data_IF_594253058121
#
_entry.id   IF_594253058121
#
_cell.length_a   1.000
_cell.length_b   1.000
_cell.length_c   1.000
_cell.angle_alpha   90.00
_cell.angle_beta   90.00
_cell.angle_gamma   90.00
#
_symmetry.space_group_name_H-M   'P 1'
#
loop_
_entity.id
_entity.type
_entity.pdbx_description
1 polymer ?
#
# COMPACT_ATOMS: atom_id res chain seq x y z
N UNK A 1 18.65 -2.81 16.33
CA UNK A 1 17.47 -2.23 16.93
C UNK A 1 17.58 -1.23 18.25
N UNK A 2 16.91 -0.21 18.11
CA UNK A 2 17.02 0.61 19.49
C UNK A 2 15.43 1.22 20.13
N UNK A 3 15.34 0.55 20.92
CA UNK A 3 13.74 0.76 21.57
C UNK A 3 14.02 2.04 22.50
N UNK A 4 12.78 2.68 22.48
CA UNK A 4 12.64 3.85 23.53
C UNK A 4 11.42 3.90 24.30
N UNK A 5 11.13 4.27 25.60
CA UNK A 5 9.64 4.40 26.21
C UNK A 5 9.86 5.72 26.49
N UNK A 6 9.22 5.75 28.15
CA UNK A 6 8.66 6.88 29.01
C UNK A 6 9.63 6.82 30.18
N UNK A 7 9.76 5.35 30.46
CA UNK A 7 9.71 4.48 32.15
C UNK A 7 10.98 3.47 31.46
N UNK A 8 11.11 2.68 30.49
CA UNK A 8 12.30 1.90 30.68
C UNK A 8 11.44 0.92 30.45
N UNK A 9 10.17 0.48 31.03
CA UNK A 9 9.63 -1.17 30.92
C UNK A 9 9.20 -1.35 29.74
N UNK A 10 8.39 -0.72 28.76
CA UNK A 10 7.69 -1.56 27.52
C UNK A 10 9.04 -1.73 26.53
N UNK A 11 10.11 -0.58 26.52
CA UNK A 11 11.41 -1.10 25.63
C UNK A 11 12.23 -2.04 26.40
N UNK A 12 12.25 -2.62 27.62
CA UNK A 12 13.16 -3.82 27.85
C UNK A 12 12.38 -5.09 28.10
N UNK A 13 11.03 -4.59 27.88
CA UNK A 13 10.15 -6.20 27.31
C UNK A 13 9.92 -6.23 26.27
N UNK A 14 9.96 -5.34 25.39
CA UNK A 14 9.86 -5.71 24.22
C UNK A 14 11.47 -6.37 23.73
N UNK A 15 12.52 -5.59 24.20
CA UNK A 15 14.21 -5.86 23.88
C UNK A 15 13.96 -7.78 24.25
N UNK A 16 14.04 -7.67 25.10
CA UNK A 16 13.74 -9.13 25.59
C UNK A 16 13.30 -10.26 24.89
N UNK A 17 12.23 -10.28 24.40
CA UNK A 17 11.55 -10.68 23.11
C UNK A 17 12.20 -10.73 22.06
N UNK A 18 12.80 -9.47 20.95
CA UNK A 18 13.51 -9.32 20.23
C UNK A 18 14.94 -10.58 20.56
N UNK A 19 15.76 -9.87 21.33
CA UNK A 19 16.38 -10.90 21.72
C UNK A 19 16.27 -12.37 21.63
N UNK A 20 15.43 -12.81 22.20
CA UNK A 20 15.17 -14.49 22.16
C UNK A 20 14.75 -14.71 20.35
N UNK A 21 14.20 -13.82 19.63
CA UNK A 21 14.05 -13.82 18.02
C UNK A 21 15.11 -13.68 17.51
N UNK A 22 16.31 -13.59 18.25
CA UNK A 22 17.77 -13.56 17.56
C UNK A 22 18.04 -11.96 17.11
N UNK A 23 17.40 -11.22 16.99
CA UNK A 23 17.58 -9.40 17.06
C UNK A 23 18.38 -9.06 17.81
N UNK A 24 19.35 -8.54 17.45
CA UNK A 24 20.26 -7.28 17.90
C UNK A 24 19.62 -5.88 18.69
N UNK A 25 18.90 -6.13 19.64
CA UNK A 25 18.23 -5.38 20.54
C UNK A 25 18.52 -4.26 21.47
N UNK A 26 18.55 -3.32 21.57
CA UNK A 26 19.40 -2.02 22.55
C UNK A 26 17.83 -1.66 23.17
N UNK A 27 18.20 -1.05 24.54
CA UNK A 27 17.23 -0.28 24.87
C UNK A 27 17.93 1.22 25.05
N UNK A 28 17.22 2.11 25.02
CA UNK A 28 17.53 3.68 24.91
C UNK A 28 16.73 3.72 26.28
N UNK A 29 17.93 4.21 27.12
CA UNK A 29 17.48 4.15 28.72
C UNK A 29 16.51 5.84 28.57
N UNK A 30 15.64 6.13 29.24
CA UNK A 30 14.98 6.89 29.83
C UNK A 30 15.70 8.14 30.61
N UNK A 31 15.48 9.40 29.79
CA UNK A 31 16.47 10.90 30.81
C UNK A 31 15.07 11.53 31.17
N UNK A 32 14.96 11.82 32.05
CA UNK A 32 14.03 12.81 32.40
C UNK A 32 14.55 14.16 32.08
N UNK A 33 15.62 15.10 31.31
CA UNK A 33 15.88 15.87 31.05
C UNK A 33 15.68 15.79 29.14
N UNK A 34 15.25 14.69 28.82
CA UNK A 34 14.66 14.77 27.34
C UNK A 34 12.69 15.08 27.42
N UNK A 35 12.91 16.42 27.06
CA UNK A 35 11.41 17.20 26.62
C UNK A 35 11.09 17.56 25.46
N UNK A 36 11.55 17.24 24.93
CA UNK A 36 11.13 16.93 23.08
C UNK A 36 9.79 16.51 22.72
N UNK A 37 9.26 17.05 22.55
CA UNK A 37 7.76 16.51 22.53
C UNK A 37 6.84 16.73 20.98
N UNK A 38 7.82 17.72 20.32
CA UNK A 38 7.49 17.44 18.45
C UNK A 38 8.07 16.30 17.99
N UNK A 39 6.67 15.79 16.75
CA UNK A 39 7.67 15.38 15.83
C UNK A 39 7.61 15.83 14.44
N UNK A 40 9.16 15.50 14.24
CA UNK A 40 9.67 16.22 13.26
C UNK A 40 8.61 15.93 11.93
N UNK A 41 8.63 17.58 11.51
CA UNK A 41 7.82 17.02 10.19
C UNK A 41 8.44 16.40 9.44
N UNK A 42 6.93 15.73 8.77
CA UNK A 42 7.07 14.48 8.12
C UNK A 42 7.92 14.79 7.06
N UNK A 43 9.62 14.76 6.88
CA UNK A 43 10.29 14.66 5.30
C UNK A 43 10.35 13.26 4.86
N UNK A 44 10.03 14.00 3.65
CA UNK A 44 10.58 12.66 2.82
C UNK A 44 11.63 12.09 3.75
N UNK A 45 12.19 10.51 3.45
CA UNK A 45 13.17 10.01 3.58
C UNK A 45 14.58 10.34 2.77
N UNK A 46 15.39 10.55 2.95
CA UNK A 46 16.84 11.49 2.90
C UNK A 46 17.08 10.37 1.52
N UNK A 47 17.24 10.76 0.77
CA UNK A 47 18.01 9.85 -0.51
C UNK A 47 16.14 9.54 -1.68
N UNK A 48 15.69 9.68 -1.50
CA UNK A 48 14.56 9.24 -2.06
C UNK A 48 14.66 10.23 -3.69
N UNK A 49 14.75 9.43 -5.01
CA UNK A 49 14.73 10.15 -6.00
C UNK A 49 13.76 10.94 -6.64
N UNK A 50 14.55 12.22 -7.23
CA UNK A 50 13.19 13.35 -7.62
C UNK A 50 12.47 12.66 -8.83
N UNK A 51 11.18 12.89 -8.99
CA UNK A 51 10.60 12.22 -9.72
C UNK A 51 10.45 12.80 -10.89
N UNK A 52 10.37 12.42 -12.26
CA UNK A 52 10.40 13.41 -13.49
C UNK A 52 8.93 14.07 -13.41
N UNK A 53 8.78 15.33 -13.78
CA UNK A 53 7.30 15.79 -13.71
C UNK A 53 6.47 15.45 -14.98
N UNK A 54 5.40 15.24 -14.50
CA UNK A 54 4.13 14.67 -15.40
C UNK A 54 2.97 15.90 -15.29
N UNK A 55 2.36 16.32 -16.38
CA UNK A 55 1.48 17.47 -17.03
C UNK A 55 0.50 16.48 -15.46
N UNK A 56 -0.40 17.47 -14.84
CA UNK A 56 -1.26 17.19 -14.04
C UNK A 56 -2.79 18.16 -14.43
N UNK A 57 -3.86 17.49 -14.63
CA UNK A 57 -5.32 17.66 -15.31
C UNK A 57 -6.26 17.78 -14.70
N UNK A 58 -7.27 18.57 -14.29
CA UNK A 58 -7.95 18.49 -13.65
C UNK A 58 -9.35 17.65 -13.91
N UNK A 59 -10.33 17.26 -13.44
CA UNK A 59 -11.55 16.27 -13.53
C UNK A 59 -12.21 16.45 -14.73
N UNK A 60 -11.96 18.11 -14.87
CA UNK A 60 -13.16 17.67 -16.57
C UNK A 60 -12.48 17.61 -17.54
N UNK A 61 -11.20 17.74 -17.57
CA UNK A 61 -10.37 17.74 -19.13
C UNK A 61 -9.85 16.23 -18.24
N UNK A 62 -9.72 15.60 -17.56
CA UNK A 62 -9.76 13.92 -17.17
C UNK A 62 -10.66 13.55 -18.07
N UNK A 63 -12.62 14.02 -17.90
CA UNK A 63 -13.60 13.24 -18.55
C UNK A 63 -13.70 13.69 -19.94
N UNK A 64 -13.21 14.80 -20.32
CA UNK A 64 -13.02 15.32 -21.94
C UNK A 64 -11.96 14.27 -22.71
N UNK A 65 -10.95 14.37 -22.03
CA UNK A 65 -10.18 12.98 -22.90
C UNK A 65 -10.44 11.35 -22.82
N UNK A 66 -10.96 11.33 -21.81
CA UNK A 66 -11.70 9.68 -21.86
C UNK A 66 -12.46 9.71 -22.88
N UNK A 67 -13.69 10.57 -22.75
CA UNK A 67 -14.48 10.72 -24.32
C UNK A 67 -13.60 10.63 -25.46
N UNK A 68 -12.39 11.10 -25.39
CA UNK A 68 -11.64 10.99 -26.63
C UNK A 68 -10.67 9.36 -26.79
N UNK A 69 -11.40 8.47 -25.90
CA UNK A 69 -10.82 7.09 -25.95
C UNK A 69 -9.38 6.82 -24.95
N UNK A 70 -9.08 7.82 -24.52
CA UNK A 70 -7.89 8.05 -23.31
C UNK A 70 -8.16 6.89 -21.99
N UNK A 71 -6.94 6.10 -21.91
CA UNK A 71 -7.15 4.89 -20.51
C UNK A 71 -7.20 5.66 -19.20
N UNK A 72 -7.95 5.97 -18.35
CA UNK A 72 -8.12 6.36 -16.75
C UNK A 72 -7.59 4.94 -16.29
N UNK A 73 -6.53 4.94 -15.28
CA UNK A 73 -5.97 3.94 -14.77
C UNK A 73 -5.86 4.53 -12.76
N UNK A 74 -6.28 3.66 -12.20
CA UNK A 74 -7.03 4.19 -10.74
C UNK A 74 -5.98 3.15 -9.79
N UNK A 75 -4.83 3.71 -9.24
CA UNK A 75 -3.79 3.29 -8.33
C UNK A 75 -4.27 3.17 -6.78
N UNK A 76 -5.58 3.49 -6.27
CA UNK A 76 -5.77 3.17 -4.95
C UNK A 76 -5.89 1.73 -4.73
N UNK A 77 -5.87 1.39 -3.40
CA UNK A 77 -5.70 -0.33 -3.06
C UNK A 77 -7.21 -0.85 -3.46
N UNK A 78 -7.14 -2.23 -3.58
CA UNK A 78 -8.49 -2.44 -4.44
C UNK A 78 -9.69 -2.50 -3.73
N UNK A 79 -9.43 -2.87 -2.29
CA UNK A 79 -10.92 -2.26 -1.23
C UNK A 79 -11.59 -1.67 -2.00
N UNK A 80 -10.14 0.13 -1.83
CA UNK A 80 -10.84 0.99 -2.08
C UNK A 80 -11.99 1.29 -3.66
N UNK A 81 -10.88 0.79 -4.37
CA UNK A 81 -11.60 1.27 -6.05
C UNK A 81 -12.63 0.12 -6.13
N UNK A 82 -12.41 -0.89 -5.68
CA UNK A 82 -14.00 -1.48 -5.82
C UNK A 82 -14.91 -0.53 -4.79
N UNK A 83 -14.88 0.09 -3.99
CA UNK A 83 -16.07 0.63 -3.19
C UNK A 83 -16.34 1.81 -3.85
N UNK A 84 -15.25 2.66 -4.68
CA UNK A 84 -15.81 4.24 -5.24
C UNK A 84 -14.27 4.00 -6.28
N UNK A 85 -14.53 4.50 -7.30
CA UNK A 85 -13.60 4.92 -8.45
C UNK A 85 -14.74 5.40 -9.34
N UNK A 86 -13.79 6.42 -10.30
CA UNK A 86 -14.06 7.11 -11.79
C UNK A 86 -14.45 6.28 -12.47
N UNK A 87 -15.76 6.74 -13.16
CA UNK A 87 -16.59 6.06 -13.85
C UNK A 87 -15.28 5.60 -15.41
N UNK A 88 -15.11 4.35 -15.86
CA UNK A 88 -14.32 3.96 -16.61
C UNK A 88 -13.15 3.93 -16.04
N UNK A 89 -12.57 4.30 -14.96
CA UNK A 89 -11.26 3.74 -14.75
C UNK A 89 -11.01 2.32 -14.64
N UNK A 90 -10.01 1.87 -14.86
CA UNK A 90 -9.37 0.57 -14.38
C UNK A 90 -8.34 0.48 -13.28
N UNK A 91 -8.47 -0.36 -12.16
CA UNK A 91 -7.38 -0.79 -11.03
C UNK A 91 -6.14 -1.03 -12.02
N UNK A 92 -5.31 0.02 -11.23
CA UNK A 92 -3.85 -0.56 -11.69
C UNK A 92 -2.88 -0.67 -10.46
N UNK A 93 -2.36 -2.09 -10.53
CA UNK A 93 -1.05 -2.55 -9.68
C UNK A 93 -0.03 -2.17 -10.15
N UNK A 94 1.10 -1.11 -9.91
CA UNK A 94 2.67 -1.05 -10.36
C UNK A 94 3.09 -2.74 -10.62
N UNK A 95 3.23 -3.66 -9.73
CA UNK A 95 3.79 -5.09 -10.17
C UNK A 95 3.38 -5.63 -11.24
N UNK A 96 1.85 -5.21 -11.56
CA UNK A 96 1.27 -6.30 -12.54
C UNK A 96 0.84 -5.24 -13.67
N UNK A 97 1.59 -4.56 -14.56
CA UNK A 97 0.72 -3.80 -15.35
C UNK A 97 1.17 -4.42 -17.26
N UNK A 98 1.69 -5.53 -17.24
CA UNK A 98 1.37 -5.70 -18.62
C UNK A 98 0.86 -5.77 -19.52
N UNK A 99 -1.38 -5.90 -19.07
CA UNK A 99 -2.08 -5.90 -19.72
C UNK A 99 -2.36 -4.18 -20.00
N UNK A 100 -2.15 -3.38 -19.25
CA UNK A 100 -2.03 -2.06 -18.71
C UNK A 100 -1.11 -1.57 -19.81
N UNK A 101 0.16 -1.55 -20.01
CA UNK A 101 0.96 -1.36 -20.93
C UNK A 101 0.53 -1.38 -22.95
N UNK A 102 0.22 -2.54 -22.97
CA UNK A 102 -0.74 -3.14 -24.17
C UNK A 102 -1.85 -1.93 -24.52
N UNK A 103 -2.90 -2.07 -23.54
CA UNK A 103 -4.02 -0.72 -23.42
C UNK A 103 -3.21 0.75 -23.48
N UNK A 104 -2.26 0.77 -22.79
CA UNK A 104 -1.96 2.09 -23.07
C UNK A 104 -1.21 2.57 -24.51
N UNK A 105 -0.78 1.68 -24.97
CA UNK A 105 0.08 1.99 -26.71
C UNK A 105 -1.01 2.33 -27.59
N UNK A 106 -2.72 1.63 -27.04
CA UNK A 106 -3.98 1.60 -28.23
C UNK A 106 -4.20 2.70 -27.91
N UNK A 107 -4.54 2.90 -26.38
CA UNK A 107 -5.66 4.37 -26.28
C UNK A 107 -4.38 5.32 -26.57
N UNK A 108 -2.92 5.61 -26.79
CA UNK A 108 -2.08 6.92 -26.67
C UNK A 108 -2.41 7.80 -26.03
N UNK A 109 -2.88 8.41 -24.96
CA UNK A 109 -3.06 8.48 -23.50
C UNK A 109 -3.60 7.93 -22.65
N UNK A 110 -2.93 8.17 -21.04
CA UNK A 110 -3.24 7.24 -20.38
C UNK A 110 -3.32 8.50 -19.16
N UNK A 111 -4.18 8.79 -18.55
CA UNK A 111 -4.68 9.11 -17.36
C UNK A 111 -4.08 8.45 -15.82
N UNK A 112 -4.02 8.79 -15.13
CA UNK A 112 -3.77 8.46 -13.60
C UNK A 112 -3.76 9.25 -12.62
N UNK A 113 -4.81 8.14 -11.80
CA UNK A 113 -5.30 8.51 -10.51
C UNK A 113 -4.96 7.85 -9.31
N UNK A 114 -4.56 8.39 -8.02
CA UNK A 114 -3.85 7.56 -7.21
C UNK A 114 -4.36 8.25 -5.36
N UNK A 115 -4.45 8.01 -4.62
CA UNK A 115 -4.70 8.40 -3.13
C UNK A 115 -3.99 9.15 -3.28
N UNK A 116 -2.78 9.40 -3.73
CA UNK A 116 -1.43 10.75 -2.85
C UNK A 116 -0.53 10.86 -4.59
N UNK A 117 -0.22 11.94 -4.74
CA UNK A 117 0.76 12.34 -5.56
C UNK A 117 1.73 11.66 -6.21
N UNK A 118 2.40 11.06 -5.01
CA UNK A 118 3.43 10.47 -5.55
C UNK A 118 3.29 8.62 -5.87
N UNK A 119 2.71 8.48 -5.69
CA UNK A 119 2.06 7.10 -6.11
C UNK A 119 1.50 7.21 -7.44
N UNK A 120 0.45 8.48 -7.73
CA UNK A 120 0.18 8.85 -8.83
C UNK A 120 1.78 9.05 -10.06
N UNK A 121 2.58 9.23 -9.43
CA UNK A 121 3.57 9.60 -10.75
C UNK A 121 4.66 8.66 -10.75
N UNK A 122 4.43 7.58 -9.77
CA UNK A 122 5.82 6.70 -9.63
C UNK A 122 4.83 5.85 -10.93
N UNK A 123 3.39 5.57 -10.98
CA UNK A 123 2.58 4.76 -11.62
C UNK A 123 2.58 5.29 -13.04
N UNK A 124 2.66 6.42 -13.42
CA UNK A 124 2.54 7.49 -14.30
C UNK A 124 4.48 7.37 -15.11
N UNK A 125 5.47 7.16 -14.45
CA UNK A 125 6.01 6.38 -15.28
C UNK A 125 6.56 5.73 -15.80
N UNK A 126 6.13 4.19 -15.77
CA UNK A 126 5.45 3.50 -16.24
C UNK A 126 5.17 3.21 -17.61
N UNK A 127 4.56 4.28 -18.11
CA UNK A 127 3.69 4.78 -19.45
C UNK A 127 4.46 5.63 -20.43
N UNK A 128 5.24 6.55 -19.94
CA UNK A 128 5.95 7.85 -20.60
C UNK A 128 6.40 7.06 -22.00
N UNK A 129 7.10 5.98 -22.42
CA UNK A 129 8.02 5.46 -23.61
C UNK A 129 6.88 4.86 -24.44
N UNK A 130 5.30 4.60 -23.60
CA UNK A 130 4.18 4.05 -24.85
C UNK A 130 3.23 4.72 -25.33
N UNK A 131 2.50 6.22 -24.34
CA UNK A 131 1.79 7.24 -24.56
C UNK A 131 1.96 8.14 -23.76
N UNK A 132 1.09 9.42 -24.00
CA UNK A 132 1.20 10.16 -23.37
C UNK A 132 0.60 10.42 -21.92
N UNK A 133 1.32 11.15 -21.12
CA UNK A 133 0.77 10.40 -19.78
C UNK A 133 0.52 11.67 -18.96
N UNK A 134 -0.73 11.16 -18.04
CA UNK A 134 -1.08 12.94 -17.37
C UNK A 134 -2.15 11.93 -15.91
N UNK A 135 -1.94 12.90 -14.71
CA UNK A 135 -1.99 12.71 -13.78
C UNK A 135 -3.61 13.25 -13.25
N UNK A 136 -4.49 12.71 -12.73
CA UNK A 136 -6.09 13.63 -12.68
C UNK A 136 -5.61 14.33 -10.92
N UNK A 137 -5.29 15.14 -11.15
CA UNK A 137 -5.13 16.28 -9.87
C UNK A 137 -6.39 16.73 -8.78
N UNK A 138 -5.89 15.65 -7.76
CA UNK A 138 -6.44 15.63 -6.45
C UNK A 138 -7.18 13.92 -6.65
N UNK A 139 -7.10 13.46 -7.64
CA UNK A 139 -7.34 11.66 -7.52
C UNK A 139 -9.13 11.70 -7.57
N UNK A 140 -9.68 10.97 -7.07
CA UNK A 140 -11.12 10.18 -6.80
C UNK A 140 -11.84 11.42 -6.04
N UNK A 141 -11.66 11.55 -4.99
CA UNK A 141 -12.09 13.61 -4.57
C UNK A 141 -12.42 14.36 -4.90
N UNK A 142 -11.31 15.17 -6.11
CA UNK A 142 -11.61 15.95 -7.08
C UNK A 142 -12.55 15.85 -7.97
N UNK A 143 -12.95 14.31 -8.98
CA UNK A 143 -13.53 13.83 -9.42
C UNK A 143 -15.20 14.18 -8.85
N UNK A 144 -14.89 13.50 -7.86
CA UNK A 144 -16.46 14.01 -7.42
C UNK A 144 -16.62 14.84 -7.15
N UNK A 145 -16.13 15.95 -6.50
CA UNK A 145 -16.40 17.61 -6.30
C UNK A 145 -16.76 18.30 -7.19
N UNK A 146 -16.16 17.45 -8.73
CA UNK A 146 -16.23 17.98 -9.77
C UNK A 146 -17.59 17.33 -10.36
N UNK A 147 -19.02 16.75 -9.53
CA UNK A 147 -20.03 16.47 -9.93
C UNK A 147 -19.76 15.20 -10.96
N UNK A 148 -18.56 14.39 -11.25
CA UNK A 148 -18.47 13.64 -11.91
C UNK A 148 -18.96 12.12 -11.61
N UNK A 149 -19.26 11.50 -13.06
CA UNK A 149 -19.95 10.22 -12.32
C UNK A 149 -18.97 9.00 -11.49
N UNK A 150 -19.58 8.17 -10.73
CA UNK A 150 -18.60 7.31 -10.03
C UNK A 150 -19.23 5.74 -9.86
N UNK A 151 -17.98 4.64 -9.73
CA UNK A 151 -19.08 3.39 -10.15
C UNK A 151 -18.30 2.87 -9.20
N UNK A 152 -19.15 1.92 -8.27
CA UNK A 152 -18.91 0.98 -7.12
C UNK A 152 -18.55 -0.45 -7.90
N UNK A 153 -17.80 -1.11 -7.61
CA UNK A 153 -17.30 -2.62 -8.20
C UNK A 153 -17.08 -3.31 -7.41
N UNK A 154 -18.08 -4.11 -6.38
CA UNK A 154 -17.86 -4.71 -5.29
C UNK A 154 -16.77 -5.98 -5.99
N UNK A 155 -16.99 -6.91 -7.02
CA UNK A 155 -16.19 -8.17 -7.41
C UNK A 155 -15.12 -7.83 -8.46
N UNK A 156 -15.11 -6.46 -8.80
CA UNK A 156 -13.84 -5.96 -9.77
C UNK A 156 -13.04 -5.08 -9.49
N UNK A 157 -11.74 -5.44 -9.62
CA UNK A 157 -10.97 -6.60 -9.65
C UNK A 157 -11.12 -7.86 -9.17
N UNK A 158 -10.80 -8.99 -9.87
CA UNK A 158 -11.74 -10.48 -8.61
C UNK A 158 -10.39 -10.00 -7.63
N UNK A 159 -10.44 -11.13 -6.61
CA UNK A 159 -9.90 -12.15 -5.66
C UNK A 159 -8.38 -12.08 -6.43
N UNK A 160 -7.73 -12.93 -7.28
CA UNK A 160 -6.73 -13.59 -7.50
C UNK A 160 -5.73 -12.05 -7.96
N UNK A 161 -6.33 -10.79 -8.75
CA UNK A 161 -6.03 -9.52 -9.08
C UNK A 161 -5.61 -8.88 -8.05
N UNK A 162 -6.14 -9.18 -7.12
CA UNK A 162 -5.91 -8.38 -5.60
C UNK A 162 -4.50 -8.54 -5.05
N UNK A 163 -3.26 -8.12 -5.28
CA UNK A 163 -2.08 -8.98 -5.01
C UNK A 163 -1.56 -7.90 -4.25
N UNK A 164 -2.13 -6.56 -3.95
CA UNK A 164 -2.11 -5.68 -2.69
C UNK A 164 -2.83 -6.41 -1.49
N UNK A 165 -3.78 -7.44 -1.23
CA UNK A 165 -4.13 -7.84 0.10
C UNK A 165 -4.01 -9.25 0.24
N UNK A 166 -3.80 -9.45 1.39
CA UNK A 166 -3.85 -10.72 1.57
C UNK A 166 -5.20 -11.21 2.45
N UNK A 167 -6.07 -12.36 1.28
CA UNK A 167 -7.21 -12.95 1.42
C UNK A 167 -7.45 -14.24 2.34
N UNK A 168 -6.07 -14.75 2.40
CA UNK A 168 -5.62 -16.14 3.21
C UNK A 168 -6.56 -15.71 4.67
N UNK A 169 -7.18 -16.43 4.94
CA UNK A 169 -8.08 -16.44 6.63
C UNK A 169 -8.63 -14.81 6.78
N UNK A 170 -8.81 -13.94 6.11
CA UNK A 170 -8.80 -12.08 6.21
C UNK A 170 -10.13 -12.24 7.01
N UNK A 171 -11.08 -13.02 6.96
CA UNK A 171 -12.78 -13.01 7.72
C UNK A 171 -12.46 -13.67 8.92
N UNK A 172 -11.38 -14.59 9.48
CA UNK A 172 -11.22 -15.13 10.42
C UNK A 172 -11.72 -14.61 12.27
N UNK A 173 -11.80 -13.28 11.95
CA UNK A 173 -12.05 -12.33 12.68
C UNK A 173 -13.80 -11.54 12.79
N UNK A 174 -14.41 -12.02 11.30
CA UNK A 174 -15.45 -11.55 10.84
C UNK A 174 -16.79 -12.64 10.82
N UNK A 175 -16.36 -13.68 12.01
CA UNK A 175 -17.10 -14.57 12.36
C UNK A 175 -17.49 -15.96 10.84
N UNK A 176 -16.47 -15.90 10.75
CA UNK A 176 -16.02 -17.14 9.87
C UNK A 176 -15.46 -18.55 10.67
N UNK A 177 -16.09 -19.17 11.29
CA UNK A 177 -15.67 -20.28 11.93
C UNK A 177 -14.82 -20.99 11.39
N UNK A 178 -14.75 -21.59 10.07
CA UNK A 178 -14.08 -22.48 9.29
C UNK A 178 -12.30 -21.34 8.95
N UNK A 179 -12.40 -20.53 8.37
CA UNK A 179 -11.45 -19.53 8.42
C UNK A 179 -10.66 -19.41 10.03
N UNK A 180 -11.53 -19.24 10.99
CA UNK A 180 -10.51 -18.99 12.76
C UNK A 180 -10.13 -20.17 12.97
N UNK A 181 -10.75 -21.85 12.64
CA UNK A 181 -10.51 -23.00 12.89
C UNK A 181 -8.75 -22.93 11.93
N UNK A 182 -8.90 -22.52 10.89
CA UNK A 182 -7.81 -22.95 9.68
C UNK A 182 -6.60 -22.55 10.49
N UNK A 183 -6.64 -20.90 10.96
CA UNK A 183 -5.90 -20.13 11.34
C UNK A 183 -5.05 -20.47 12.68
N UNK A 184 -6.20 -21.16 13.26
CA UNK A 184 -5.43 -21.88 14.87
C UNK A 184 -4.55 -23.42 14.50
N UNK A 185 -5.39 -23.62 13.61
CA UNK A 185 -4.39 -25.47 12.77
C UNK A 185 -2.95 -24.77 12.45
N UNK A 186 -2.80 -23.72 11.73
CA UNK A 186 -1.35 -23.30 11.15
C UNK A 186 -0.79 -22.92 12.39
N UNK A 187 -1.67 -21.52 12.99
CA UNK A 187 -0.35 -21.93 14.53
C UNK A 187 0.28 -22.82 15.24
N UNK A 188 -0.33 -23.89 15.46
CA UNK A 188 0.21 -25.17 16.09
C UNK A 188 0.92 -26.09 15.26
N UNK A 189 0.92 -26.09 14.16
CA UNK A 189 2.01 -26.68 13.01
C UNK A 189 3.04 -25.57 12.81
N UNK A 190 2.56 -24.18 12.79
CA UNK A 190 3.97 -23.27 12.51
C UNK A 190 5.13 -24.31 13.30
N UNK A 191 5.53 -24.08 14.85
CA UNK A 191 6.88 -24.58 15.46
C UNK A 191 7.37 -25.62 14.85
N UNK A 192 6.46 -27.03 14.12
CA UNK A 192 7.19 -27.88 13.41
C UNK A 192 7.66 -27.51 12.05
N UNK A 193 7.00 -26.65 11.37
CA UNK A 193 7.36 -25.81 10.23
C UNK A 193 8.84 -25.43 10.48
N UNK A 194 8.73 -24.40 11.82
CA UNK A 194 9.60 -23.52 11.83
C UNK A 194 11.35 -24.52 12.64
N UNK A 195 11.08 -25.79 12.86
CA UNK A 195 12.13 -26.38 12.60
C UNK A 195 12.64 -26.33 14.29
N UNK A 196 13.89 -26.82 14.52
CA UNK A 196 14.97 -26.67 15.60
C UNK A 196 14.92 -24.87 15.50
N UNK A 197 14.69 -24.04 17.03
CA UNK A 197 14.48 -22.70 17.20
C UNK A 197 15.84 -22.37 17.03
N UNK A 198 17.16 -22.48 17.61
CA UNK A 198 18.16 -22.50 18.02
C UNK A 198 19.12 -22.41 15.90
N UNK A 199 18.18 -23.18 14.96
CA UNK A 199 18.54 -23.08 13.91
C UNK A 199 17.98 -21.92 12.95
N UNK A 200 16.83 -21.73 13.29
CA UNK A 200 15.91 -20.74 13.14
C UNK A 200 16.12 -19.00 13.93
N UNK A 201 17.53 -19.03 14.56
CA UNK A 201 17.74 -18.32 15.23
C UNK A 201 17.07 -17.61 16.26
N UNK A 202 15.97 -18.14 16.86
CA UNK A 202 15.67 -18.65 17.98
C UNK A 202 17.18 -18.31 19.25
N UNK A 203 16.66 -17.30 20.47
CA UNK A 203 17.84 -17.61 21.71
C UNK A 203 16.71 -17.26 22.65
N UNK A 204 16.10 -18.82 23.02
CA UNK A 204 14.98 -18.91 24.75
C UNK A 204 16.67 -19.15 25.38
N UNK A 205 16.96 -18.23 26.39
CA UNK A 205 17.66 -18.25 27.61
C UNK A 205 16.33 -18.84 28.77
N UNK A 206 17.09 -19.70 29.14
CA UNK A 206 16.02 -20.48 30.63
C UNK A 206 16.15 -18.86 31.45
#
# INVERSE_FOLDING_TARGET
MVLADDDGTRATVTARWLRQLGWDAHVLTPDAARTETGWPAAAEPAGWPELAAVPAIDAQHAQALLGQGALLLDAADSAAFRAAHARGARWANRSALDSHLAHAREAGHVIVSAPDDRLARLLALEFLDVAQVSILQGGLPAWQRSGLPVDASPQSPPDEQRIDFLTWLHDRHEGNAQASAAYLQWELDLPGSVGEASAAGFRFQP
#
